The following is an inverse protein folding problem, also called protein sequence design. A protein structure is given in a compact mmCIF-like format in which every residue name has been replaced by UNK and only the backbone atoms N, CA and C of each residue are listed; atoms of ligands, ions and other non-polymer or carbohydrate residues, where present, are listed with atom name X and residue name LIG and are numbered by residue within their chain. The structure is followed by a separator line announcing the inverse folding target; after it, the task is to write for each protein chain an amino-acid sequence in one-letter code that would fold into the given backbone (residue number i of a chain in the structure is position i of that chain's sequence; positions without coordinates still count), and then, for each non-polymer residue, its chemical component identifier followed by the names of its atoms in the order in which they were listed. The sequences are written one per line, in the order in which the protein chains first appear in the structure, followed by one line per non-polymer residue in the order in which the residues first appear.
data_IF_057938631914
#
_entry.id   IF_057938631914
#
_cell.length_a   1.000
_cell.length_b   1.000
_cell.length_c   1.000
_cell.angle_alpha   90.00
_cell.angle_beta   90.00
_cell.angle_gamma   90.00
#
_symmetry.space_group_name_H-M   'P 1'
#
loop_
_entity.id
_entity.type
_entity.pdbx_description
1 polymer ?
#
# COMPACT_ATOMS: atom_id res chain seq x y z
N UNK A 1 -30.63 -6.06 17.44
CA UNK A 1 -30.93 -5.14 18.76
C UNK A 1 -30.16 -3.75 18.25
N UNK A 2 -31.55 -2.32 17.68
CA UNK A 2 -31.13 -1.23 17.69
C UNK A 2 -29.99 -0.27 18.50
N UNK A 3 -28.96 -0.08 18.51
CA UNK A 3 -27.90 0.75 18.64
C UNK A 3 -28.87 2.05 18.60
N UNK A 4 -29.57 2.28 20.16
CA UNK A 4 -29.58 3.66 20.26
C UNK A 4 -28.23 4.85 20.33
N UNK A 5 -28.55 6.05 19.60
CA UNK A 5 -27.09 6.86 19.69
C UNK A 5 -27.36 7.24 21.18
N UNK A 6 -26.12 6.82 21.61
CA UNK A 6 -25.24 7.38 23.22
C UNK A 6 -25.74 9.18 23.11
N UNK A 7 -26.75 9.89 23.28
CA UNK A 7 -26.07 11.23 23.67
C UNK A 7 -25.00 11.51 24.72
N UNK A 8 -23.94 11.81 23.89
CA UNK A 8 -22.89 12.52 24.30
C UNK A 8 -23.33 13.69 25.42
N UNK A 9 -23.17 13.25 27.09
CA UNK A 9 -23.21 14.61 27.58
C UNK A 9 -21.76 15.22 27.38
N UNK A 10 -22.47 16.39 26.97
CA UNK A 10 -21.40 17.38 26.97
C UNK A 10 -21.35 18.29 28.19
N UNK A 11 -20.23 18.64 28.68
CA UNK A 11 -19.81 18.98 30.36
C UNK A 11 -19.86 20.33 29.91
N UNK A 12 -20.83 21.53 29.90
CA UNK A 12 -20.73 22.71 29.28
C UNK A 12 -20.13 23.46 30.06
N UNK A 13 -18.85 23.08 30.48
CA UNK A 13 -18.05 23.95 31.91
C UNK A 13 -16.68 24.26 30.67
N UNK A 14 -16.29 23.76 29.70
CA UNK A 14 -15.44 24.04 28.98
C UNK A 14 -15.31 24.24 27.71
N UNK A 15 -14.45 26.05 27.05
CA UNK A 15 -14.33 26.37 26.00
C UNK A 15 -13.71 25.41 25.29
N UNK A 16 -14.00 25.59 23.50
CA UNK A 16 -12.85 25.08 22.67
C UNK A 16 -11.86 25.74 22.37
N UNK A 17 -11.09 25.00 21.84
CA UNK A 17 -9.44 25.30 20.94
C UNK A 17 -9.97 26.22 20.05
N UNK A 18 -10.86 25.95 19.22
CA UNK A 18 -11.11 25.89 17.97
C UNK A 18 -12.27 25.90 17.64
N UNK A 19 -13.06 26.98 17.09
CA UNK A 19 -14.40 27.11 16.34
C UNK A 19 -14.44 27.57 15.11
N UNK A 20 -15.08 26.56 14.61
CA UNK A 20 -15.34 27.35 12.89
C UNK A 20 -17.36 26.84 12.95
N UNK A 21 -17.67 28.59 12.36
CA UNK A 21 -18.85 29.12 11.92
C UNK A 21 -18.80 29.50 10.45
N UNK A 22 -20.53 29.60 10.51
CA UNK A 22 -20.47 30.14 9.32
C UNK A 22 -20.40 28.89 8.12
N UNK A 23 -20.63 27.77 8.24
CA UNK A 23 -20.40 26.69 7.29
C UNK A 23 -21.05 25.95 6.67
N UNK A 24 -20.55 25.28 5.33
CA UNK A 24 -21.82 24.03 4.89
C UNK A 24 -20.84 22.40 5.50
N UNK A 25 -21.20 22.37 7.04
CA UNK A 25 -20.33 20.95 7.52
C UNK A 25 -21.83 19.81 6.85
N UNK A 26 -20.99 18.87 6.36
CA UNK A 26 -21.14 17.64 5.76
C UNK A 26 -20.78 16.57 6.66
N UNK A 27 -21.62 16.16 7.68
CA UNK A 27 -21.36 15.51 8.66
C UNK A 27 -20.85 13.64 8.45
N UNK A 28 -21.33 13.11 7.37
CA UNK A 28 -21.33 11.77 7.35
C UNK A 28 -21.39 10.98 8.01
N UNK A 29 -22.03 11.71 8.70
CA UNK A 29 -23.40 10.62 9.77
C UNK A 29 -24.65 9.50 8.75
N UNK A 30 -25.02 8.08 8.90
CA UNK A 30 -26.69 8.12 8.77
C UNK A 30 -27.62 8.93 8.08
N UNK A 31 -27.47 10.00 8.42
CA UNK A 31 -28.39 10.99 8.34
C UNK A 31 -28.17 11.94 7.30
N UNK A 32 -26.78 11.69 6.40
CA UNK A 32 -26.27 12.51 5.99
C UNK A 32 -26.50 13.90 6.69
N UNK A 33 -26.58 14.41 7.27
CA UNK A 33 -26.98 15.71 7.98
C UNK A 33 -25.82 16.54 7.39
N UNK A 34 -26.51 18.07 7.69
CA UNK A 34 -25.77 19.32 7.42
C UNK A 34 -25.37 20.32 8.68
N UNK A 35 -24.44 20.58 9.14
CA UNK A 35 -24.72 21.78 10.25
C UNK A 35 -23.88 23.08 9.61
N UNK A 36 -23.73 23.81 10.51
CA UNK A 36 -22.92 25.12 10.23
C UNK A 36 -22.28 25.06 11.38
N UNK A 37 -21.75 24.95 12.30
CA UNK A 37 -20.76 24.60 13.10
C UNK A 37 -20.49 24.04 13.63
N UNK A 38 -18.98 23.91 14.31
CA UNK A 38 -18.02 22.32 14.93
C UNK A 38 -17.33 23.45 15.96
N UNK A 39 -17.14 23.27 17.39
CA UNK A 39 -16.00 23.05 17.89
C UNK A 39 -15.35 21.75 18.11
N UNK A 40 -13.71 22.49 18.46
CA UNK A 40 -12.73 21.10 18.92
C UNK A 40 -12.43 21.38 20.04
N UNK A 41 -11.98 20.64 21.06
CA UNK A 41 -11.00 20.41 21.82
C UNK A 41 -10.09 19.73 22.25
N UNK A 42 -9.00 19.71 22.69
CA UNK A 42 -7.56 18.55 23.08
C UNK A 42 -7.76 17.49 21.30
N UNK A 43 -7.86 18.55 20.42
CA UNK A 43 -8.26 17.58 18.95
C UNK A 43 -9.16 16.63 19.07
N UNK A 44 -10.56 16.87 19.60
CA UNK A 44 -11.53 15.98 19.25
C UNK A 44 -12.80 16.82 19.22
N UNK A 45 -13.57 16.69 18.17
CA UNK A 45 -15.03 17.60 17.93
C UNK A 45 -15.72 17.20 19.06
N UNK A 46 -15.95 18.22 19.34
CA UNK A 46 -17.20 18.55 20.99
C UNK A 46 -18.73 19.23 20.65
N UNK A 47 -18.38 19.61 19.85
CA UNK A 47 -19.93 20.44 18.75
C UNK A 47 -20.27 20.00 17.87
N UNK A 48 -20.96 19.62 17.13
CA UNK A 48 -21.42 19.81 15.64
C UNK A 48 -23.19 19.96 15.91
N UNK A 49 -22.85 21.40 15.05
CA UNK A 49 -24.26 21.82 15.23
C UNK A 49 -24.78 23.20 14.42
N UNK A 50 -25.39 24.03 14.91
CA UNK A 50 -25.85 25.27 14.11
C UNK A 50 -24.84 26.48 15.19
N UNK A 51 -24.72 27.85 14.07
CA UNK A 51 -24.22 28.71 14.22
C UNK A 51 -24.80 29.42 16.13
N UNK A 52 -25.86 29.42 16.25
CA UNK A 52 -26.36 29.55 17.29
C UNK A 52 -26.13 29.06 18.79
N UNK A 53 -25.69 27.55 18.36
CA UNK A 53 -25.49 26.83 19.68
C UNK A 53 -23.77 26.97 19.66
N UNK A 54 -23.25 27.28 19.06
CA UNK A 54 -21.38 27.34 18.74
C UNK A 54 -21.12 28.12 20.06
N UNK A 55 -22.12 29.38 20.50
CA UNK A 55 -21.27 30.01 21.11
C UNK A 55 -21.12 29.83 22.44
N UNK A 56 -21.60 28.55 23.03
CA UNK A 56 -21.80 28.08 24.21
C UNK A 56 -20.55 27.72 24.52
N UNK A 57 -19.83 27.49 23.51
CA UNK A 57 -18.20 26.82 23.47
C UNK A 57 -17.13 27.99 23.46
N UNK A 58 -17.28 29.22 23.35
CA UNK A 58 -16.67 29.75 23.12
C UNK A 58 -15.53 30.91 24.51
N UNK A 59 -14.87 30.70 24.42
CA UNK A 59 -13.90 31.22 25.57
C UNK A 59 -12.96 32.29 25.01
N UNK A 60 -11.82 33.09 25.95
CA UNK A 60 -11.24 34.14 25.84
C UNK A 60 -9.97 33.63 24.92
N UNK A 61 -9.42 32.36 24.89
CA UNK A 61 -8.34 31.74 23.88
C UNK A 61 -9.23 31.49 22.73
N UNK A 62 -9.90 30.68 22.81
CA UNK A 62 -10.92 30.24 21.33
C UNK A 62 -10.67 30.65 20.08
N UNK A 63 -9.59 29.83 19.40
CA UNK A 63 -9.66 30.28 17.42
C UNK A 63 -10.87 29.91 17.08
N UNK A 64 -11.10 31.27 16.31
CA UNK A 64 -12.39 30.98 15.56
C UNK A 64 -11.86 31.44 14.17
N UNK A 65 -12.68 30.41 13.28
CA UNK A 65 -12.64 30.80 11.98
C UNK A 65 -13.99 30.67 11.51
N UNK A 66 -14.02 31.80 10.54
CA UNK A 66 -15.03 32.03 9.65
C UNK A 66 -15.23 31.28 8.43
N UNK A 67 -16.04 30.11 8.26
CA UNK A 67 -15.99 29.17 7.08
C UNK A 67 -16.36 30.01 5.93
N UNK A 68 -17.06 31.10 6.08
CA UNK A 68 -17.85 31.65 4.61
C UNK A 68 -18.76 30.85 3.92
N UNK A 69 -19.19 30.26 4.30
CA UNK A 69 -20.50 29.05 3.72
C UNK A 69 -19.73 28.16 3.25
N UNK A 70 -17.80 27.89 2.77
CA UNK A 70 -17.38 27.00 2.58
C UNK A 70 -17.43 25.32 3.10
N UNK A 71 -17.70 24.70 2.12
CA UNK A 71 -17.89 23.15 3.05
C UNK A 71 -16.55 22.45 3.84
N UNK A 72 -17.39 22.27 4.90
CA UNK A 72 -16.14 21.20 5.49
C UNK A 72 -16.84 19.59 5.62
N UNK A 73 -15.61 19.08 5.49
CA UNK A 73 -15.96 17.48 5.77
C UNK A 73 -14.78 16.54 6.64
N UNK A 74 -15.63 15.48 6.72
CA UNK A 74 -14.13 14.71 7.69
C UNK A 74 -13.29 14.41 6.38
N UNK A 75 -12.07 14.40 6.41
CA UNK A 75 -10.39 13.93 6.02
C UNK A 75 -10.39 12.77 5.41
N UNK A 76 -10.61 12.79 4.07
CA UNK A 76 -10.38 11.61 3.29
C UNK A 76 -9.15 10.44 4.08
N UNK A 77 -9.63 9.40 3.65
CA UNK A 77 -9.29 8.14 4.29
C UNK A 77 -8.79 7.65 2.97
N UNK A 78 -7.62 7.10 2.23
CA UNK A 78 -6.85 5.96 1.52
C UNK A 78 -6.23 4.53 2.37
N UNK A 79 -7.22 3.78 1.86
CA UNK A 79 -7.10 2.35 2.67
C UNK A 79 -5.96 1.27 2.33
N UNK A 80 -4.96 1.61 0.72
CA UNK A 80 -4.37 1.14 0.30
C UNK A 80 -3.41 2.08 -0.33
N UNK A 81 -1.95 2.16 0.51
CA UNK A 81 -1.10 2.89 -0.43
C UNK A 81 0.46 2.49 0.18
N UNK A 82 1.41 3.01 -0.44
CA UNK A 82 2.51 2.72 -0.09
C UNK A 82 3.05 4.04 -0.18
N UNK A 83 3.33 4.79 0.87
CA UNK A 83 3.76 6.43 0.95
C UNK A 83 5.12 6.18 0.80
N UNK A 84 5.96 5.45 2.09
CA UNK A 84 7.20 6.00 2.23
C UNK A 84 8.22 5.75 0.53
N UNK A 85 7.51 4.67 0.44
CA UNK A 85 8.50 3.69 -1.09
C UNK A 85 8.39 4.72 -2.25
N UNK A 86 6.24 5.47 -2.67
CA UNK A 86 6.35 6.12 -3.67
C UNK A 86 6.91 7.34 -3.52
N UNK A 87 7.12 7.43 -2.27
CA UNK A 87 8.22 9.30 -2.32
C UNK A 87 9.39 8.95 -2.47
N UNK A 88 9.57 7.79 -1.88
CA UNK A 88 11.31 7.53 -2.58
C UNK A 88 11.26 7.65 -4.16
N UNK A 89 10.31 6.82 -4.30
CA UNK A 89 10.21 6.44 -6.03
C UNK A 89 10.34 7.76 -7.04
N UNK A 90 9.61 8.77 -6.28
CA UNK A 90 8.88 10.15 -6.78
C UNK A 90 10.54 11.17 -7.11
N UNK A 91 11.56 10.70 -6.23
CA UNK A 91 12.94 10.93 -6.28
C UNK A 91 13.98 10.55 -7.26
N UNK A 92 13.38 9.05 -7.75
CA UNK A 92 14.04 8.65 -8.54
C UNK A 92 13.71 8.25 -10.00
N UNK A 93 14.27 7.23 -10.66
CA UNK A 93 14.29 7.57 -12.47
C UNK A 93 12.89 7.06 -12.13
N UNK A 94 12.10 8.40 -12.75
CA UNK A 94 10.37 8.22 -12.86
C UNK A 94 10.13 8.06 -13.76
N UNK A 95 8.96 7.39 -14.17
CA UNK A 95 8.56 6.84 -15.75
C UNK A 95 6.90 6.73 -15.70
N UNK A 96 6.41 7.48 -14.35
CA UNK A 96 5.31 7.50 -14.07
C UNK A 96 4.56 8.39 -15.28
N UNK A 97 3.46 8.47 -16.12
CA UNK A 97 2.29 9.08 -16.99
C UNK A 97 3.50 8.76 -18.24
N UNK A 98 4.52 8.78 -18.53
CA UNK A 98 5.29 8.62 -19.66
C UNK A 98 3.99 7.14 -21.00
N UNK A 99 3.93 7.24 -22.02
CA UNK A 99 3.34 6.75 -22.71
C UNK A 99 3.86 5.58 -23.20
N UNK A 100 5.35 5.83 -24.02
CA UNK A 100 5.75 5.46 -25.33
C UNK A 100 7.58 5.26 -24.86
N UNK A 101 8.32 4.33 -25.54
CA UNK A 101 9.06 4.18 -25.62
C UNK A 101 10.57 4.77 -25.56
N UNK A 102 10.03 6.02 -26.78
CA UNK A 102 11.24 7.06 -26.67
C UNK A 102 10.87 8.24 -25.26
N UNK A 103 9.98 8.22 -24.89
CA UNK A 103 9.87 9.39 -23.14
C UNK A 103 10.54 8.41 -22.54
N UNK A 104 10.23 6.88 -22.39
CA UNK A 104 11.31 6.31 -21.27
C UNK A 104 12.71 6.42 -21.20
N UNK A 105 13.32 6.18 -22.63
CA UNK A 105 14.79 6.23 -23.10
C UNK A 105 15.11 7.87 -22.64
N UNK A 106 14.35 8.67 -22.99
CA UNK A 106 14.70 9.89 -22.95
C UNK A 106 14.83 10.24 -20.86
N UNK A 107 13.61 10.00 -20.16
CA UNK A 107 13.73 10.00 -18.84
C UNK A 107 14.96 8.86 -18.19
N UNK A 108 15.19 7.70 -18.87
CA UNK A 108 16.13 7.23 -18.21
C UNK A 108 17.44 8.29 -18.50
N UNK A 109 18.26 8.50 -19.82
CA UNK A 109 19.18 8.95 -20.14
C UNK A 109 19.14 10.00 -19.30
N UNK A 110 18.22 11.12 -18.96
CA UNK A 110 18.62 12.61 -18.66
C UNK A 110 18.78 12.33 -16.57
N UNK A 111 17.59 11.21 -16.55
CA UNK A 111 17.68 10.97 -14.95
C UNK A 111 19.74 10.38 -14.63
N UNK A 112 19.89 9.35 -15.55
CA UNK A 112 21.28 8.75 -15.40
C UNK A 112 22.45 9.91 -15.46
N UNK A 113 22.59 10.81 -16.47
CA UNK A 113 23.27 11.83 -16.82
C UNK A 113 23.21 12.86 -16.03
N UNK A 114 22.05 12.97 -15.24
CA UNK A 114 21.93 14.19 -13.95
C UNK A 114 22.59 13.82 -12.83
N UNK A 115 22.70 12.30 -12.69
CA UNK A 115 23.45 11.44 -11.48
C UNK A 115 24.55 10.79 -11.67
N UNK A 116 25.52 11.18 -12.06
CA UNK A 116 26.94 10.21 -12.87
C UNK A 116 27.39 9.69 -11.56
N UNK A 117 27.26 10.04 -10.27
CA UNK A 117 27.70 9.57 -9.06
C UNK A 117 27.32 8.24 -8.41
N UNK A 118 26.17 7.96 -8.82
CA UNK A 118 25.17 6.71 -8.70
C UNK A 118 25.52 5.73 -8.80
N UNK A 119 25.71 4.65 -7.70
CA UNK A 119 26.03 3.37 -8.19
C UNK A 119 24.93 2.18 -9.17
N UNK A 120 23.71 2.90 -8.71
CA UNK A 120 22.76 1.84 -9.40
C UNK A 120 21.98 3.34 -9.63
N UNK A 121 21.40 3.27 -11.12
CA UNK A 121 20.26 3.45 -11.17
C UNK A 121 18.75 2.93 -11.39
N UNK A 122 18.38 4.03 -10.06
CA UNK A 122 17.04 2.58 -9.66
C UNK A 122 15.53 3.92 -9.66
N UNK A 123 14.56 3.17 -10.29
CA UNK A 123 13.22 4.21 -10.67
C UNK A 123 12.46 2.95 -10.80
N UNK A 124 11.08 3.41 -11.38
CA UNK A 124 10.41 2.85 -11.58
C UNK A 124 9.22 4.11 -12.51
N UNK A 125 7.69 2.67 -12.41
CA UNK A 125 6.51 3.78 -12.82
C UNK A 125 6.26 2.88 -14.39
N UNK A 126 7.29 2.33 -14.79
CA UNK A 126 6.77 1.85 -16.38
C UNK A 126 5.32 0.72 -16.48
N UNK A 127 4.60 1.47 -17.64
CA UNK A 127 3.42 0.42 -17.97
C UNK A 127 3.57 -0.79 -19.01
N UNK A 128 3.40 -1.69 -18.59
CA UNK A 128 3.34 -3.00 -19.36
C UNK A 128 2.57 -2.85 -20.55
N UNK A 129 1.66 -2.21 -20.88
CA UNK A 129 1.10 -1.33 -22.45
C UNK A 129 1.74 -0.94 -22.67
N UNK A 130 3.16 -0.13 -22.71
CA UNK A 130 4.03 0.39 -23.66
C UNK A 130 4.67 -0.52 -24.40
N UNK A 131 4.85 -1.82 -23.94
CA UNK A 131 6.11 -2.80 -24.62
C UNK A 131 5.34 -3.66 -25.92
N UNK A 132 4.09 -3.28 -26.25
CA UNK A 132 3.38 -4.19 -26.94
C UNK A 132 2.60 -5.54 -26.20
N UNK A 133 2.10 -6.47 -27.35
CA UNK A 133 2.34 -7.59 -27.02
C UNK A 133 3.18 -8.42 -26.08
N UNK A 134 2.26 -8.75 -24.85
CA UNK A 134 3.41 -9.49 -24.12
C UNK A 134 3.95 -8.32 -22.93
N UNK A 135 3.55 -6.76 -22.72
CA UNK A 135 3.93 -5.94 -21.81
C UNK A 135 5.45 -6.97 -20.83
N UNK A 136 6.56 -7.10 -21.74
CA UNK A 136 7.71 -7.19 -21.39
C UNK A 136 9.03 -6.41 -21.79
N UNK A 137 9.33 -5.54 -20.75
CA UNK A 137 10.26 -5.12 -21.34
C UNK A 137 12.22 -5.57 -21.81
N UNK A 138 12.38 -4.92 -22.81
CA UNK A 138 13.63 -5.58 -22.85
C UNK A 138 14.90 -4.96 -22.48
N UNK A 139 15.84 -5.16 -21.87
CA UNK A 139 17.48 -5.57 -21.31
C UNK A 139 17.95 -4.35 -22.49
N UNK A 140 18.29 -4.67 -23.42
CA UNK A 140 18.87 -3.92 -24.18
C UNK A 140 18.67 -2.95 -24.77
N UNK A 141 17.06 -1.80 -24.59
CA UNK A 141 16.94 -0.89 -24.39
C UNK A 141 17.59 -0.15 -23.39
N UNK A 142 17.78 -0.30 -22.23
CA UNK A 142 18.31 -0.06 -21.04
C UNK A 142 20.11 0.16 -21.19
N UNK A 143 20.46 -1.24 -21.42
CA UNK A 143 22.00 -1.31 -22.21
C UNK A 143 22.23 -0.26 -23.05
N UNK A 144 21.85 0.17 -23.96
CA UNK A 144 22.28 1.13 -25.17
C UNK A 144 22.46 2.62 -24.11
N UNK A 145 22.07 3.02 -23.35
CA UNK A 145 21.46 4.07 -22.14
C UNK A 145 21.90 4.12 -21.33
N UNK A 146 22.29 3.11 -21.09
CA UNK A 146 23.38 3.14 -19.43
C UNK A 146 24.13 1.56 -19.67
N UNK A 147 25.34 2.01 -19.80
CA UNK A 147 26.09 1.20 -20.07
C UNK A 147 27.10 0.57 -19.16
N UNK A 148 27.20 1.64 -18.12
CA UNK A 148 28.49 1.62 -17.23
C UNK A 148 28.44 1.52 -15.91
N UNK A 149 26.54 0.88 -15.00
CA UNK A 149 26.42 0.93 -14.04
C UNK A 149 24.95 0.28 -14.09
N UNK A 150 24.98 -0.99 -13.08
CA UNK A 150 23.84 -2.04 -12.97
C UNK A 150 22.10 -1.42 -12.73
N UNK A 151 21.01 -1.20 -14.26
CA UNK A 151 19.77 -0.44 -13.70
C UNK A 151 18.71 -1.31 -13.21
N UNK A 152 17.74 -0.59 -12.47
CA UNK A 152 16.69 -1.86 -11.97
C UNK A 152 15.84 -0.77 -12.06
N UNK A 153 14.36 -1.16 -12.86
CA UNK A 153 13.05 -0.29 -12.69
C UNK A 153 12.01 -0.99 -12.57
N UNK A 154 11.23 -0.54 -11.91
CA UNK A 154 9.45 -1.61 -11.42
C UNK A 154 8.68 -1.13 -11.94
N UNK A 155 7.81 -1.79 -12.26
CA UNK A 155 6.59 -1.46 -12.93
C UNK A 155 5.55 -0.43 -12.49
N UNK A 156 5.18 0.05 -12.82
CA UNK A 156 3.77 1.23 -12.03
C UNK A 156 2.82 0.03 -10.85
N UNK A 157 2.91 -1.10 -11.20
CA UNK A 157 2.00 -1.95 -10.27
C UNK A 157 2.94 -2.27 -9.16
N UNK A 158 4.36 -2.85 -9.22
CA UNK A 158 5.48 -2.53 -8.50
C UNK A 158 5.42 -4.83 -8.56
N UNK A 159 5.09 -5.16 -9.84
CA UNK A 159 4.61 -6.92 -9.89
C UNK A 159 5.89 -7.18 -10.99
N UNK A 160 6.62 -6.15 -11.43
CA UNK A 160 7.66 -6.75 -12.31
C UNK A 160 8.70 -5.84 -12.30
N UNK A 161 10.20 -6.02 -12.39
CA UNK A 161 11.18 -5.45 -12.58
C UNK A 161 11.91 -5.20 -13.79
N UNK A 162 12.51 -4.11 -14.52
CA UNK A 162 13.34 -4.05 -15.90
C UNK A 162 14.89 -4.15 -15.60
N UNK A 163 15.78 -4.96 -15.78
CA UNK A 163 17.04 -4.65 -15.50
C UNK A 163 18.13 -4.98 -16.41
N UNK A 164 18.99 -4.38 -16.26
CA UNK A 164 20.01 -4.30 -17.65
C UNK A 164 20.78 -5.43 -17.64
N UNK A 165 21.75 -5.81 -18.58
CA UNK A 165 22.52 -6.87 -18.27
C UNK A 165 23.63 -7.06 -17.20
N UNK A 166 24.29 -5.50 -16.85
CA UNK A 166 25.18 -5.39 -15.81
C UNK A 166 24.21 -6.05 -14.64
N UNK A 167 23.04 -5.35 -14.19
CA UNK A 167 22.34 -5.45 -12.92
C UNK A 167 22.16 -7.71 -12.92
N UNK A 168 21.65 -7.94 -14.33
CA UNK A 168 21.88 -9.43 -13.96
C UNK A 168 22.63 -10.00 -13.94
N UNK A 169 24.06 -10.06 -14.80
CA UNK A 169 25.78 -10.47 -14.54
C UNK A 169 25.98 -10.36 -12.74
N UNK A 170 25.72 -8.97 -12.34
CA UNK A 170 25.67 -8.83 -10.88
C UNK A 170 25.34 -9.87 -9.97
N UNK A 171 23.82 -10.13 -10.07
CA UNK A 171 23.12 -11.07 -9.31
C UNK A 171 23.53 -12.25 -9.77
N UNK A 172 24.31 -12.65 -10.71
CA UNK A 172 24.82 -14.13 -11.40
C UNK A 172 23.03 -14.79 -11.83
N UNK A 173 22.50 -14.10 -12.77
CA UNK A 173 21.49 -14.16 -13.15
C UNK A 173 21.88 -14.68 -15.06
N UNK A 174 21.61 -16.04 -15.10
CA UNK A 174 22.17 -16.49 -16.68
C UNK A 174 20.45 -16.97 -17.27
N UNK A 175 20.57 -17.57 -18.18
CA UNK A 175 19.73 -18.39 -19.15
C UNK A 175 19.27 -19.09 -18.42
N UNK A 176 20.21 -19.91 -17.88
CA UNK A 176 19.93 -21.34 -17.41
C UNK A 176 19.68 -21.05 -15.46
N UNK A 177 19.77 -19.87 -15.22
CA UNK A 177 19.03 -20.02 -13.56
C UNK A 177 17.53 -20.19 -13.79
N UNK A 178 16.87 -20.99 -12.79
CA UNK A 178 15.74 -21.87 -12.95
C UNK A 178 14.61 -20.73 -12.00
N UNK A 179 13.35 -20.44 -12.99
CA UNK A 179 12.72 -19.75 -12.15
C UNK A 179 12.05 -20.19 -10.50
N UNK A 180 12.37 -18.96 -9.98
CA UNK A 180 12.02 -19.21 -8.56
C UNK A 180 10.62 -20.04 -8.26
N UNK A 181 10.25 -20.14 -7.38
CA UNK A 181 8.69 -21.13 -7.09
C UNK A 181 7.82 -19.91 -7.25
N UNK A 182 7.41 -18.82 -7.09
CA UNK A 182 6.76 -17.48 -6.39
C UNK A 182 7.40 -16.68 -7.63
N UNK A 183 8.10 -16.84 -8.70
CA UNK A 183 8.43 -15.86 -9.81
C UNK A 183 8.54 -16.52 -11.01
N UNK A 184 8.57 -15.38 -12.33
CA UNK A 184 9.20 -15.61 -13.74
C UNK A 184 10.47 -15.15 -14.14
N UNK A 185 11.32 -15.73 -14.66
CA UNK A 185 12.44 -14.93 -14.78
C UNK A 185 12.25 -14.73 -16.70
N UNK A 186 11.82 -14.04 -17.06
CA UNK A 186 11.48 -13.66 -18.90
C UNK A 186 12.60 -14.01 -19.74
N UNK A 187 12.30 -14.68 -20.79
CA UNK A 187 13.37 -15.13 -21.63
C UNK A 187 12.87 -15.07 -23.14
N UNK A 188 13.77 -14.48 -23.73
CA UNK A 188 13.13 -14.99 -25.42
C UNK A 188 12.47 -16.09 -25.43
N UNK A 189 11.82 -16.22 -26.63
CA UNK A 189 10.94 -17.65 -26.74
C UNK A 189 11.75 -18.60 -27.52
N UNK A 190 12.43 -17.59 -28.55
CA UNK A 190 13.22 -18.19 -29.65
C UNK A 190 14.38 -18.81 -29.47
N UNK A 191 15.00 -18.25 -28.26
CA UNK A 191 16.55 -18.18 -28.36
C UNK A 191 16.53 -18.65 -26.63
N UNK A 192 15.86 -18.55 -25.89
CA UNK A 192 16.18 -18.45 -24.35
C UNK A 192 16.57 -17.99 -23.67
N UNK A 193 17.47 -16.10 -24.69
CA UNK A 193 18.20 -15.47 -23.72
C UNK A 193 16.98 -14.65 -22.60
N UNK A 194 17.66 -14.13 -21.77
CA UNK A 194 17.14 -13.37 -21.08
C UNK A 194 16.90 -11.88 -21.61
N UNK A 195 15.25 -11.81 -21.72
CA UNK A 195 15.00 -10.26 -21.68
C UNK A 195 15.01 -9.11 -21.01
N UNK A 196 15.25 -9.00 -19.73
CA UNK A 196 15.92 -8.23 -18.68
C UNK A 196 14.74 -8.14 -17.96
N UNK A 197 13.52 -8.82 -18.05
CA UNK A 197 12.06 -8.58 -17.23
C UNK A 197 12.38 -9.66 -16.30
N UNK A 198 11.88 -9.30 -14.86
CA UNK A 198 11.59 -10.27 -13.84
C UNK A 198 10.21 -10.20 -13.05
N UNK A 199 9.63 -11.37 -12.63
CA UNK A 199 8.01 -10.91 -11.99
C UNK A 199 7.73 -11.86 -11.02
N UNK A 200 7.15 -10.84 -10.07
CA UNK A 200 7.32 -11.56 -8.49
C UNK A 200 8.33 -11.39 -8.19
N UNK A 201 8.75 -13.12 -7.56
CA UNK A 201 9.36 -13.17 -6.38
C UNK A 201 10.87 -13.76 -7.21
N UNK A 202 10.74 -13.41 -8.23
CA UNK A 202 12.35 -13.19 -9.55
C UNK A 202 12.96 -11.92 -9.31
N UNK A 203 11.91 -10.89 -8.90
CA UNK A 203 12.38 -9.70 -8.81
C UNK A 203 13.55 -10.05 -6.95
N UNK A 204 13.17 -10.40 -6.52
CA UNK A 204 14.23 -10.67 -4.87
C UNK A 204 15.77 -11.20 -5.00
N UNK A 205 15.68 -11.94 -6.31
CA UNK A 205 17.16 -12.47 -6.58
C UNK A 205 18.17 -11.25 -7.12
N UNK A 206 17.61 -10.19 -7.77
CA UNK A 206 18.24 -8.56 -7.45
C UNK A 206 18.26 -7.70 -6.21
N UNK A 207 17.70 -7.87 -5.02
CA UNK A 207 16.71 -7.01 -4.38
C UNK A 207 18.35 -7.32 -3.45
N UNK A 208 19.25 -8.36 -3.40
CA UNK A 208 20.14 -8.45 -1.64
C UNK A 208 21.38 -7.38 -2.32
N UNK A 209 21.57 -6.98 -3.73
CA UNK A 209 22.87 -6.39 -4.39
C UNK A 209 22.01 -4.61 -4.63
N UNK A 210 20.81 -4.83 -4.63
CA UNK A 210 20.38 -3.15 -4.58
C UNK A 210 20.48 -2.28 -3.24
N UNK A 211 21.23 -1.33 -3.27
CA UNK A 211 21.51 -0.26 -1.75
C UNK A 211 19.93 -0.61 -1.24
N UNK A 212 19.98 -0.70 0.16
CA UNK A 212 19.05 -0.41 1.26
C UNK A 212 18.96 0.85 1.24
N UNK A 213 17.35 1.35 0.73
CA UNK A 213 17.04 2.52 1.21
C UNK A 213 17.26 3.02 2.54
N UNK A 214 17.96 4.03 2.89
CA UNK A 214 18.51 4.93 4.33
C UNK A 214 17.34 5.32 5.01
N UNK A 215 17.59 5.62 6.21
CA UNK A 215 16.76 6.18 7.20
C UNK A 215 15.85 7.81 6.72
N UNK A 216 17.57 8.43 5.89
CA UNK A 216 16.75 9.66 5.54
C UNK A 216 16.48 9.96 4.30
N UNK A 217 16.68 8.73 3.29
CA UNK A 217 15.66 8.79 1.89
C UNK A 217 14.30 8.47 2.40
N UNK A 218 13.75 7.43 3.38
CA UNK A 218 12.24 6.66 4.10
C UNK A 218 11.96 8.36 4.22
N UNK A 219 12.48 8.96 5.40
CA UNK A 219 11.94 9.88 6.16
C UNK A 219 11.29 11.30 4.61
N UNK A 220 12.69 11.53 3.82
CA UNK A 220 12.05 12.05 2.23
C UNK A 220 11.37 11.91 1.49
N UNK A 221 11.11 10.61 1.46
CA UNK A 221 10.02 9.92 0.62
C UNK A 221 9.02 10.16 1.53
N UNK A 222 8.25 10.06 2.76
CA UNK A 222 7.45 10.48 3.70
C UNK A 222 6.82 11.30 3.70
N UNK A 223 8.06 12.68 3.71
CA UNK A 223 7.78 14.23 3.66
C UNK A 223 6.70 14.39 2.57
N UNK A 224 7.53 13.94 1.26
CA UNK A 224 7.13 14.05 0.04
C UNK A 224 5.31 13.65 -0.03
N UNK A 225 5.26 12.69 0.12
CA UNK A 225 3.70 11.65 0.21
C UNK A 225 2.90 12.53 0.92
N UNK A 226 3.17 12.93 1.93
CA UNK A 226 2.79 13.55 3.40
C UNK A 226 2.33 14.77 3.02
N UNK A 227 3.07 15.85 2.01
CA UNK A 227 2.21 16.99 1.32
C UNK A 227 1.46 16.79 0.20
N UNK A 228 1.99 15.67 -0.32
CA UNK A 228 0.83 15.28 -1.86
C UNK A 228 -0.57 14.95 -0.88
N UNK A 229 -0.61 13.85 -0.06
CA UNK A 229 -2.00 13.43 0.28
C UNK A 229 -2.78 14.71 1.19
N UNK A 230 -1.99 15.06 1.69
CA UNK A 230 -2.63 16.77 2.70
C UNK A 230 -3.10 17.65 1.32
N UNK A 231 -2.14 17.78 0.13
CA UNK A 231 -2.82 18.76 -0.78
C UNK A 231 -4.09 17.75 -1.63
N UNK A 232 -4.64 16.74 -1.42
CA UNK A 232 -5.79 16.24 -1.20
C UNK A 232 -6.83 16.03 -0.28
N UNK A 233 -6.21 16.49 0.52
CA UNK A 233 -7.27 16.23 1.61
C UNK A 233 -7.35 14.90 2.78
N UNK A 234 -6.39 13.98 1.95
CA UNK A 234 -6.04 12.58 2.87
C UNK A 234 -5.33 13.03 4.12
N UNK A 235 -6.52 12.20 5.24
CA UNK A 235 -5.79 12.53 6.45
C UNK A 235 -5.45 11.33 7.29
N UNK A 236 -5.96 10.34 6.51
CA UNK A 236 -5.26 9.26 7.72
C UNK A 236 -5.23 7.83 5.96
N UNK A 237 -4.34 7.03 6.52
CA UNK A 237 -3.88 6.17 5.22
C UNK A 237 -3.35 4.63 6.14
N UNK A 238 -3.89 4.12 5.28
CA UNK A 238 -3.60 2.57 5.66
C UNK A 238 -2.34 1.91 4.61
N UNK A 239 -1.26 1.88 5.08
CA UNK A 239 -0.07 1.53 4.54
C UNK A 239 0.15 0.15 4.31
N UNK A 240 0.35 -0.63 3.08
CA UNK A 240 -0.05 -1.91 2.89
C UNK A 240 1.12 -2.73 3.23
N UNK A 241 2.74 -2.11 2.88
CA UNK A 241 3.64 -3.13 3.22
C UNK A 241 4.48 -2.01 3.92
N UNK A 242 4.66 -2.51 5.02
CA UNK A 242 4.98 -2.20 6.61
C UNK A 242 5.90 -2.84 7.13
N UNK A 243 7.24 -2.73 7.13
CA UNK A 243 7.86 -3.71 8.07
C UNK A 243 8.49 -2.76 9.11
N UNK A 244 9.91 -3.53 9.79
CA UNK A 244 9.46 -2.63 11.30
C UNK A 244 10.78 -1.24 10.73
N UNK A 245 11.21 -0.97 9.50
CA UNK A 245 11.78 -0.12 9.24
C UNK A 245 10.61 1.33 8.76
N UNK A 246 9.50 0.91 7.96
CA UNK A 246 8.69 1.93 8.02
C UNK A 246 8.25 2.77 9.32
N UNK A 247 8.16 1.40 10.37
CA UNK A 247 7.63 1.69 11.10
C UNK A 247 8.31 2.72 12.23
N UNK A 248 9.70 2.76 11.79
CA UNK A 248 10.57 3.85 13.03
C UNK A 248 10.51 4.80 12.05
N UNK A 249 10.61 4.99 10.43
CA UNK A 249 10.09 6.44 9.96
C UNK A 249 8.89 7.08 10.13
N UNK A 250 7.92 6.27 10.55
CA UNK A 250 6.27 6.77 11.21
C UNK A 250 6.44 7.85 12.64
N UNK A 251 7.12 7.09 13.44
CA UNK A 251 7.92 7.12 14.77
C UNK A 251 8.76 8.79 14.85
N UNK A 252 9.49 8.00 14.01
CA UNK A 252 10.70 9.33 14.13
C UNK A 252 9.50 10.29 13.71
N UNK A 253 8.67 10.80 12.69
CA UNK A 253 8.13 12.16 12.34
C UNK A 253 6.94 12.59 13.34
N UNK A 254 6.48 11.32 14.00
CA UNK A 254 5.24 11.81 15.19
C UNK A 254 6.05 12.11 16.36
N UNK A 255 7.45 11.55 16.36
CA UNK A 255 8.14 12.46 17.70
C UNK A 255 8.65 13.62 17.08
N UNK A 256 8.57 13.84 16.22
CA UNK A 256 9.22 15.54 15.69
C UNK A 256 7.98 16.24 15.39
N UNK A 257 6.84 15.80 15.73
CA UNK A 257 5.35 16.53 15.46
C UNK A 257 5.18 17.02 13.80
N UNK A 258 6.15 16.27 13.17
CA UNK A 258 5.65 16.21 11.76
C UNK A 258 4.75 15.40 11.26
N UNK A 259 4.16 14.08 11.76
CA UNK A 259 3.44 12.97 11.26
C UNK A 259 2.10 13.67 10.95
N UNK A 260 1.60 14.13 9.61
CA UNK A 260 0.41 14.51 9.96
C UNK A 260 -0.90 13.83 9.54
N UNK A 261 -0.63 12.57 9.79
CA UNK A 261 -1.69 11.94 8.80
C UNK A 261 -1.56 10.43 10.22
N UNK A 262 -3.23 9.78 10.34
CA UNK A 262 -3.35 8.63 11.10
C UNK A 262 -2.73 7.63 10.16
N UNK A 263 -2.17 6.50 10.24
CA UNK A 263 -1.43 5.56 9.91
C UNK A 263 -1.79 4.33 10.13
N UNK A 264 -2.70 3.13 9.43
CA UNK A 264 -2.89 1.98 10.10
C UNK A 264 -1.81 1.49 9.03
N UNK A 265 -1.32 0.76 10.16
CA UNK A 265 -0.05 -0.23 9.34
C UNK A 265 -0.20 -1.74 9.27
N UNK A 266 0.22 -1.56 7.81
CA UNK A 266 -0.42 -3.22 7.42
C UNK A 266 1.02 -4.10 7.65
N UNK A 267 1.25 -4.76 8.45
CA UNK A 267 2.25 -5.72 8.87
C UNK A 267 2.78 -6.64 7.87
N UNK A 268 3.76 -6.63 7.22
CA UNK A 268 4.46 -7.51 6.24
C UNK A 268 4.25 -9.40 6.23
N UNK A 269 3.54 -10.31 5.86
CA UNK A 269 3.73 -11.12 6.08
C UNK A 269 4.88 -12.12 5.25
N UNK A 270 5.69 -12.44 6.24
CA UNK A 270 6.96 -13.24 5.18
C UNK A 270 6.36 -14.25 5.10
N UNK A 271 6.12 -15.12 3.63
CA UNK A 271 5.32 -15.93 3.31
C UNK A 271 7.02 -17.43 3.76
N UNK A 272 8.45 -16.72 3.54
CA UNK A 272 9.04 -17.97 4.11
C UNK A 272 9.52 -18.46 5.69
N UNK A 273 8.52 -17.34 6.06
CA UNK A 273 8.85 -17.66 8.09
C UNK A 273 7.87 -17.88 8.41
N UNK A 274 6.53 -18.66 7.99
CA UNK A 274 5.56 -19.12 8.17
C UNK A 274 4.52 -18.74 9.50
N UNK A 275 3.83 -19.58 10.87
CA UNK A 275 3.81 -18.91 11.82
C UNK A 275 4.73 -18.50 13.46
N UNK A 276 6.33 -18.88 13.09
CA UNK A 276 7.06 -18.59 14.08
C UNK A 276 7.34 -17.29 13.77
N UNK A 277 6.85 -16.62 12.92
CA UNK A 277 7.14 -14.36 12.98
C UNK A 277 5.38 -14.31 13.50
N UNK A 278 5.01 -14.83 14.04
CA UNK A 278 3.61 -14.35 14.97
C UNK A 278 4.21 -13.40 16.18
N UNK A 279 5.08 -13.73 16.75
CA UNK A 279 5.21 -13.55 18.50
C UNK A 279 6.02 -11.89 17.83
N UNK A 280 7.17 -12.15 16.73
CA UNK A 280 7.74 -10.56 16.47
C UNK A 280 6.61 -9.69 15.81
N UNK A 281 5.15 -10.02 14.93
CA UNK A 281 4.37 -8.91 14.80
C UNK A 281 3.85 -8.83 15.83
N UNK A 282 3.37 -9.45 17.07
CA UNK A 282 3.14 -8.72 18.12
C UNK A 282 3.96 -8.17 19.26
N UNK A 283 5.31 -7.85 18.88
CA UNK A 283 5.97 -7.40 19.62
C UNK A 283 5.82 -5.91 18.74
N UNK A 284 5.75 -5.77 17.24
CA UNK A 284 6.70 -4.50 16.61
C UNK A 284 4.54 -3.93 16.52
N UNK A 285 3.72 -4.60 16.85
CA UNK A 285 2.18 -3.64 17.26
C UNK A 285 2.51 -3.43 18.55
N UNK A 286 3.01 -4.20 19.64
CA UNK A 286 3.24 -3.16 21.23
C UNK A 286 4.11 -2.21 21.08
N UNK A 287 5.02 -2.86 20.62
CA UNK A 287 6.54 -1.40 20.35
C UNK A 287 6.38 -0.14 19.38
N UNK A 288 5.33 -0.18 18.56
CA UNK A 288 5.43 1.05 17.78
C UNK A 288 3.67 1.47 17.69
N UNK A 289 2.91 1.31 18.58
CA UNK A 289 1.23 1.75 18.86
C UNK A 289 1.42 3.00 19.04
N UNK A 290 1.00 3.91 19.13
CA UNK A 290 1.10 5.41 19.52
C UNK A 290 -0.60 6.23 19.18
N UNK A 291 -0.09 7.37 19.37
CA UNK A 291 -1.51 8.31 18.85
C UNK A 291 -2.27 7.79 17.29
N UNK A 292 -1.13 8.36 16.74
CA UNK A 292 -1.48 8.31 15.07
C UNK A 292 -1.02 6.82 14.24
N UNK A 293 -0.24 6.31 14.80
CA UNK A 293 0.14 5.19 14.65
C UNK A 293 -0.56 3.74 14.67
N UNK A 294 -1.12 2.93 14.21
CA UNK A 294 -1.63 1.53 14.64
C UNK A 294 -0.99 0.17 13.41
N UNK A 295 -0.38 -0.28 13.91
CA UNK A 295 -0.06 -1.16 13.46
C UNK A 295 -0.51 -2.69 13.96
N UNK A 296 -1.62 -2.55 13.04
CA UNK A 296 -3.05 -3.62 13.90
C UNK A 296 -3.20 -4.40 12.46
N UNK A 297 -3.13 -4.64 11.72
CA UNK A 297 -3.44 -5.32 10.13
C UNK A 297 -2.00 -6.08 9.82
N UNK A 298 -2.62 -7.03 9.38
CA UNK A 298 -0.95 -7.53 8.67
C UNK A 298 -1.60 -7.92 6.99
N UNK A 299 -0.40 -7.46 5.99
CA UNK A 299 -0.73 -7.47 4.89
C UNK A 299 -0.55 -9.35 4.18
N UNK A 300 -1.15 -9.52 3.76
CA UNK A 300 -0.66 -11.57 2.77
C UNK A 300 -0.98 -10.55 1.36
N UNK A 301 -0.23 -11.57 0.74
CA UNK A 301 -0.25 -11.37 -0.42
C UNK A 301 -0.13 -13.07 -0.62
N UNK A 302 -1.33 -12.91 -1.35
CA UNK A 302 -2.25 -14.35 -1.49
C UNK A 302 -1.58 -14.63 -3.30
N UNK A 303 -1.69 -14.10 -4.38
CA UNK A 303 -1.38 -14.44 -5.84
C UNK A 303 -0.44 -12.65 -6.57
N UNK A 304 -0.47 -13.28 -7.57
CA UNK A 304 0.29 -11.98 -8.48
C UNK A 304 -0.84 -11.13 -9.21
N UNK A 305 -0.51 -10.55 -10.81
CA UNK A 305 -1.12 -10.18 -11.60
C UNK A 305 -2.00 -10.77 -12.49
N UNK A 306 -3.09 -10.98 -12.87
CA UNK A 306 -3.64 -11.42 -14.08
C UNK A 306 -2.49 -11.39 -15.57
N UNK A 307 -3.05 -9.92 -15.77
CA UNK A 307 -1.58 -9.51 -17.02
C UNK A 307 -0.26 -10.50 -17.16
N UNK A 308 0.42 -11.02 -15.85
CA UNK A 308 1.96 -11.73 -15.37
C UNK A 308 0.74 -13.04 -15.25
N UNK A 309 0.51 -13.47 -15.53
CA UNK A 309 -0.55 -15.56 -15.58
C UNK A 309 0.24 -15.37 -14.18
N UNK A 310 0.19 -14.76 -13.30
CA UNK A 310 0.35 -14.95 -11.98
C UNK A 310 -0.61 -14.81 -10.80
N UNK A 311 -1.62 -14.55 -11.34
CA UNK A 311 -2.63 -14.15 -10.56
C UNK A 311 -3.56 -15.79 -10.37
N UNK A 312 -4.13 -16.13 -9.28
CA UNK A 312 -4.44 -17.59 -9.18
C UNK A 312 -6.18 -17.36 -9.28
N UNK A 313 -6.24 -18.29 -10.35
CA UNK A 313 -7.81 -18.59 -10.90
C UNK A 313 -8.45 -20.20 -10.49
N UNK A 314 -9.63 -19.85 -10.62
CA UNK A 314 -10.54 -20.97 -10.45
C UNK A 314 -10.60 -21.85 -11.67
N UNK A 315 -10.15 -21.01 -13.03
CA UNK A 315 -10.44 -21.89 -14.25
C UNK A 315 -8.88 -21.61 -15.12
N UNK A 316 -8.21 -22.43 -15.76
CA UNK A 316 -6.99 -22.21 -15.98
C UNK A 316 -6.80 -21.03 -17.14
N UNK A 317 -5.66 -20.09 -17.48
CA UNK A 317 -5.53 -19.27 -18.25
C UNK A 317 -5.68 -19.83 -19.72
N UNK A 318 -6.11 -19.19 -20.53
CA UNK A 318 -6.32 -19.28 -22.01
C UNK A 318 -4.81 -19.57 -22.51
N UNK A 319 -3.42 -20.37 -22.06
CA UNK A 319 -2.23 -20.21 -22.72
C UNK A 319 -1.83 -21.76 -22.70
N UNK A 320 -1.11 -22.09 -23.38
CA UNK A 320 0.14 -23.31 -23.45
C UNK A 320 0.03 -24.51 -22.51
N UNK A 321 0.58 -23.31 -21.16
CA UNK A 321 0.46 -24.21 -20.17
C UNK A 321 -0.47 -24.48 -19.30
N UNK A 322 -1.47 -23.60 -19.36
CA UNK A 322 -3.07 -23.94 -18.81
C UNK A 322 -2.64 -23.76 -17.25
N UNK A 323 -1.62 -22.90 -17.02
CA UNK A 323 -1.52 -22.32 -15.67
C UNK A 323 -2.80 -21.88 -15.06
N UNK A 324 -2.86 -21.95 -13.43
CA UNK A 324 -3.86 -21.78 -12.82
C UNK A 324 -3.53 -20.45 -11.93
N UNK A 325 -2.18 -19.92 -12.08
CA UNK A 325 -1.75 -18.55 -11.28
C UNK A 325 -0.35 -19.42 -10.46
N UNK A 326 -0.33 -18.30 -9.46
CA UNK A 326 0.59 -18.91 -8.22
C UNK A 326 0.34 -18.41 -7.40
N UNK A 327 -0.38 -19.38 -6.19
CA UNK A 327 -0.69 -19.09 -4.75
C UNK A 327 0.60 -18.69 -3.88
N UNK A 328 0.88 -17.13 -3.47
CA UNK A 328 1.96 -17.18 -3.12
C UNK A 328 1.48 -17.82 -1.17
N UNK A 329 0.79 -18.19 -0.96
CA UNK A 329 0.41 -18.95 0.21
C UNK A 329 -0.29 -20.25 0.24
N UNK A 330 0.67 -21.35 0.49
CA UNK A 330 -0.47 -22.35 0.22
C UNK A 330 -2.05 -22.44 0.96
N UNK A 331 -3.12 -22.56 0.34
CA UNK A 331 -4.67 -22.54 0.33
C UNK A 331 -4.82 -22.85 2.25
N UNK A 332 -4.51 -24.22 2.30
CA UNK A 332 -4.70 -24.78 4.02
C UNK A 332 -3.90 -23.66 4.94
N UNK A 333 -2.42 -23.80 4.18
CA UNK A 333 -1.81 -22.81 5.29
C UNK A 333 -2.36 -21.53 5.58
N UNK A 334 -3.00 -20.80 4.63
CA UNK A 334 -3.63 -19.66 4.95
C UNK A 334 -4.87 -19.43 5.97
N UNK A 335 -5.51 -20.78 5.51
CA UNK A 335 -6.59 -21.00 6.72
C UNK A 335 -5.77 -20.47 8.18
N UNK A 336 -4.99 -21.59 8.16
CA UNK A 336 -4.20 -21.57 9.82
C UNK A 336 -3.62 -20.17 10.09
N UNK A 337 -3.10 -19.33 9.20
CA UNK A 337 -2.45 -18.16 9.23
C UNK A 337 -3.21 -17.56 9.87
N UNK A 338 -4.55 -17.09 8.88
CA UNK A 338 -5.82 -16.26 9.14
C UNK A 338 -6.30 -16.48 10.57
N UNK A 339 -6.58 -17.81 10.39
CA UNK A 339 -7.49 -18.01 12.16
C UNK A 339 -6.35 -17.72 13.20
N UNK A 340 -5.43 -17.70 13.27
CA UNK A 340 -3.98 -17.13 14.25
C UNK A 340 -4.44 -15.77 14.31
N UNK A 341 -4.22 -14.95 13.06
CA UNK A 341 -3.73 -13.61 13.24
C UNK A 341 -4.89 -12.72 13.98
N UNK A 342 -6.56 -13.92 13.31
CA UNK A 342 -7.73 -13.51 14.17
C UNK A 342 -7.84 -13.22 15.14
N UNK A 343 -7.49 -14.26 16.03
CA UNK A 343 -7.37 -14.98 17.07
C UNK A 343 -6.56 -14.21 18.30
N UNK A 344 -5.65 -13.57 17.11
CA UNK A 344 -4.79 -12.17 18.19
C UNK A 344 -4.96 -11.14 17.94
N UNK A 345 -6.27 -10.39 17.21
CA UNK A 345 -6.82 -9.72 17.16
C UNK A 345 -5.98 -8.82 16.21
N UNK A 346 -5.73 -9.33 15.43
CA UNK A 346 -4.84 -8.73 14.16
C UNK A 346 -6.41 -8.90 12.40
N UNK A 347 -6.33 -7.20 11.80
CA UNK A 347 -6.97 -7.63 10.93
C UNK A 347 -5.90 -8.09 9.78
N UNK A 348 -6.80 -9.09 8.93
CA UNK A 348 -6.04 -9.36 7.70
C UNK A 348 -6.61 -8.62 6.57
N UNK A 349 -5.06 -7.99 5.82
CA UNK A 349 -5.57 -7.19 4.42
C UNK A 349 -4.63 -8.39 3.59
N UNK A 350 -5.85 -8.91 2.93
CA UNK A 350 -5.22 -9.80 1.27
C UNK A 350 -5.08 -8.87 -0.26
N UNK A 351 -4.00 -9.69 -0.51
CA UNK A 351 -4.00 -9.01 -2.13
C UNK A 351 -4.44 -9.91 -2.43
N UNK A 352 -5.22 -9.98 -2.69
CA UNK A 352 -5.95 -11.07 -4.70
C UNK A 352 -6.69 -10.15 -5.83
N UNK A 353 -5.97 -11.04 -6.70
CA UNK A 353 -6.78 -10.55 -7.99
C UNK A 353 -8.23 -10.99 -8.58
N UNK A 354 -6.99 -12.44 -8.50
CA UNK A 354 -7.65 -14.07 -9.31
C UNK A 354 -8.56 -14.18 -8.75
N UNK A 355 -9.64 -14.68 -8.88
CA UNK A 355 -11.07 -15.19 -8.58
C UNK A 355 -10.69 -16.85 -7.51
N UNK A 356 -9.54 -17.51 -7.87
CA UNK A 356 -8.91 -18.62 -7.01
C UNK A 356 -8.58 -17.82 -5.70
N UNK A 357 -8.21 -16.58 -5.87
CA UNK A 357 -6.88 -16.21 -4.51
C UNK A 357 -8.21 -15.87 -4.01
N UNK A 358 -9.50 -14.47 -4.11
CA UNK A 358 -10.38 -14.07 -3.70
C UNK A 358 -11.34 -15.31 -3.27
N UNK A 359 -11.56 -16.57 -3.59
CA UNK A 359 -11.95 -17.59 -3.12
C UNK A 359 -10.93 -18.09 -1.86
N UNK A 360 -10.01 -18.66 -2.12
CA UNK A 360 -8.72 -18.98 -1.04
C UNK A 360 -9.05 -17.76 0.21
N UNK A 361 -8.66 -16.66 -0.08
CA UNK A 361 -8.75 -15.57 0.87
C UNK A 361 -10.46 -15.63 1.92
N UNK A 362 -11.57 -15.50 1.01
CA UNK A 362 -12.99 -16.07 1.50
C UNK A 362 -12.74 -17.73 2.58
N UNK A 363 -12.40 -18.40 2.15
CA UNK A 363 -12.53 -19.84 2.75
C UNK A 363 -11.37 -19.54 4.23
N UNK A 364 -10.41 -19.03 4.09
CA UNK A 364 -9.39 -18.96 5.52
C UNK A 364 -10.24 -17.87 6.26
N UNK A 365 -10.99 -16.79 5.58
CA UNK A 365 -11.86 -16.03 6.58
C UNK A 365 -13.05 -16.63 7.36
N UNK A 366 -13.52 -17.51 6.33
CA UNK A 366 -14.79 -18.50 6.99
C UNK A 366 -14.34 -19.63 8.08
N UNK A 367 -12.93 -20.16 7.85
CA UNK A 367 -12.66 -21.05 8.79
C UNK A 367 -12.04 -20.23 10.12
N UNK A 368 -11.70 -18.88 10.06
CA UNK A 368 -11.47 -17.70 11.48
C UNK A 368 -12.95 -17.86 11.97
N UNK A 369 -13.81 -17.44 11.41
CA UNK A 369 -14.98 -17.41 11.76
C UNK A 369 -15.83 -18.54 12.79
N UNK A 370 -15.45 -20.04 11.82
CA UNK A 370 -15.90 -20.98 12.78
C UNK A 370 -15.19 -21.22 13.88
N UNK A 371 -13.88 -21.32 13.92
CA UNK A 371 -12.65 -21.65 14.91
C UNK A 371 -12.84 -20.70 16.16
N UNK A 372 -12.98 -19.11 15.75
CA UNK A 372 -12.62 -18.01 16.90
C UNK A 372 -13.84 -17.33 17.35
N UNK A 373 -15.21 -17.77 16.34
CA UNK A 373 -16.73 -16.38 16.01
C UNK A 373 -16.39 -15.25 15.29
N UNK A 374 -17.34 -14.30 15.60
CA UNK A 374 -16.75 -13.28 14.98
C UNK A 374 -16.28 -12.58 15.73
N UNK A 375 -15.40 -12.39 15.86
CA UNK A 375 -13.87 -11.08 16.72
C UNK A 375 -14.12 -9.64 15.91
N UNK A 376 -14.92 -9.38 14.82
CA UNK A 376 -15.54 -7.84 14.12
C UNK A 376 -13.40 -7.36 13.85
N UNK A 377 -12.91 -8.03 14.00
CA UNK A 377 -11.44 -7.76 13.22
C UNK A 377 -11.60 -7.07 11.85
N UNK A 378 -12.70 -7.25 10.65
CA UNK A 378 -13.02 -6.67 9.71
C UNK A 378 -12.01 -7.04 8.56
N UNK A 379 -11.49 -8.17 8.61
CA UNK A 379 -10.73 -8.88 7.22
C UNK A 379 -11.35 -8.12 5.76
N UNK A 380 -10.05 -7.92 5.12
CA UNK A 380 -10.92 -6.92 3.73
C UNK A 380 -9.91 -7.66 2.89
N UNK A 381 -10.04 -8.02 1.34
CA UNK A 381 -9.37 -7.95 0.44
C UNK A 381 -9.43 -6.89 -0.36
N UNK A 382 -7.90 -6.78 -1.16
CA UNK A 382 -8.04 -5.48 -1.80
C UNK A 382 -7.66 -6.23 -3.85
N UNK A 383 -7.89 -5.28 -4.56
CA UNK A 383 -7.58 -5.31 -5.55
C UNK A 383 -9.07 -5.89 -6.70
N UNK A 384 -9.11 -7.27 -5.89
CA UNK A 384 -10.46 -7.48 -6.58
C UNK A 384 -10.66 -7.79 -8.18
N UNK A 385 -9.85 -7.79 -8.91
CA UNK A 385 -9.82 -7.77 -10.23
C UNK A 385 -10.62 -8.89 -10.76
N UNK A 386 -10.52 -10.04 -10.85
CA UNK A 386 -11.57 -10.93 -11.00
C UNK A 386 -12.29 -11.40 -9.68
N UNK A 387 -13.44 -11.73 -9.59
CA UNK A 387 -14.80 -12.39 -9.03
C UNK A 387 -15.48 -13.50 -9.26
N UNK A 388 -15.13 -14.82 -8.89
CA UNK A 388 -16.18 -15.65 -9.49
C UNK A 388 -17.55 -15.60 -8.77
N UNK A 389 -18.69 -15.36 -9.65
CA UNK A 389 -20.22 -15.13 -9.22
C UNK A 389 -20.41 -16.20 -7.96
N UNK A 390 -19.96 -17.02 -7.59
CA UNK A 390 -20.54 -17.83 -6.46
C UNK A 390 -20.07 -17.54 -5.21
N UNK A 391 -19.02 -16.11 -5.06
CA UNK A 391 -18.51 -16.03 -3.95
C UNK A 391 -18.93 -14.72 -3.57
N UNK A 392 -19.99 -13.93 -4.64
CA UNK A 392 -20.38 -12.45 -4.03
C UNK A 392 -20.99 -12.48 -3.05
N UNK A 393 -21.92 -13.55 -2.84
CA UNK A 393 -22.58 -13.33 -1.62
C UNK A 393 -21.92 -13.89 -0.33
N UNK A 394 -20.51 -13.90 -0.51
CA UNK A 394 -19.58 -14.13 0.74
C UNK A 394 -19.33 -13.05 1.64
N UNK A 395 -19.11 -12.05 1.01
CA UNK A 395 -18.60 -10.46 1.56
C UNK A 395 -19.38 -10.05 2.91
#
# INVERSE_FOLDING_TARGET
ASCEPQSIEIDSSSSADLVMHNGAIYTVDNAHSWAQALAIKDGRIIYVGTDVGINDFLGADTKIVDLQNKMVMPGMQDVHIHPISGGILSASCDLNGLSNIAEYRTAISDYANANPDLEWILGGGWAMSVFGAGGKPNRKIIDELVSDRPVFLTSTDGHSGWANSLALELAGITKETPDPVDGIIDRDPETGELIGSLQEGAMTLLEKYIPSDTMESKIAGLRYSMEMLNGYGITSIQDAIVRETELQTYRHLEGQNELTLRVVASLWWERAQGLEQLENLKKLRTKYTSNLVKPTTVKIMQDGLVENYTAVLVEPYYIPSQSKGIPMVEPEFLKKVVTVLDAENFQVHFHALGDGAVRQSLDAVEESIYENGRLGNRHHISHLQLIHPDDFGRF
#
